data_IF_630871924238
#
_entry.id   IF_630871924238
#
_cell.length_a   1.000
_cell.length_b   1.000
_cell.length_c   1.000
_cell.angle_alpha   90.00
_cell.angle_beta   90.00
_cell.angle_gamma   90.00
#
_symmetry.space_group_name_H-M   'P 1'
#
loop_
_entity.id
_entity.type
_entity.pdbx_description
1 polymer ?
#
# COMPACT_ATOMS: atom_id res chain seq x y z
N UNK A 1 -7.38 -33.04 8.92
CA UNK A 1 -7.70 -32.46 7.67
C UNK A 1 -7.00 -31.20 8.24
N UNK A 2 -6.10 -30.60 7.26
CA UNK A 2 -5.67 -29.38 7.10
C UNK A 2 -6.82 -28.33 6.36
N UNK A 3 -6.79 -27.45 6.61
CA UNK A 3 -7.74 -26.92 5.41
C UNK A 3 -7.01 -25.95 4.52
N UNK A 4 -7.74 -25.52 3.17
CA UNK A 4 -7.01 -24.69 2.35
C UNK A 4 -5.93 -23.37 3.39
N UNK A 5 -5.99 -23.17 3.72
CA UNK A 5 -5.51 -22.02 4.92
C UNK A 5 -3.60 -22.83 5.00
N UNK A 6 -3.74 -24.11 5.42
CA UNK A 6 -2.86 -24.61 6.19
C UNK A 6 -1.80 -25.09 4.90
N UNK A 7 -3.10 -25.12 3.77
CA UNK A 7 -1.92 -25.78 2.44
C UNK A 7 -1.52 -24.38 2.09
N UNK A 8 -1.91 -22.94 2.02
CA UNK A 8 -1.37 -21.60 1.42
C UNK A 8 -0.08 -21.66 2.22
N UNK A 9 -0.52 -21.48 4.05
CA UNK A 9 1.31 -21.21 4.73
C UNK A 9 2.04 -21.86 4.37
N UNK A 10 1.82 -23.35 4.46
CA UNK A 10 2.84 -24.30 3.88
C UNK A 10 3.98 -23.87 2.88
N UNK A 11 3.02 -23.54 1.69
CA UNK A 11 3.69 -23.44 0.29
C UNK A 11 4.15 -21.79 0.58
N UNK A 12 3.93 -21.03 1.39
CA UNK A 12 3.95 -19.84 1.42
C UNK A 12 5.93 -19.56 2.24
N UNK A 13 5.96 -20.76 3.15
CA UNK A 13 7.03 -20.88 3.90
C UNK A 13 8.18 -21.83 3.38
N UNK A 14 7.49 -22.72 2.17
CA UNK A 14 8.64 -22.78 1.28
C UNK A 14 8.76 -22.02 -0.24
N UNK A 15 8.37 -20.68 -0.13
CA UNK A 15 8.72 -19.69 -0.84
C UNK A 15 8.13 -19.55 -2.42
N UNK A 16 7.05 -20.52 -2.29
CA UNK A 16 5.79 -20.22 -3.34
C UNK A 16 4.69 -19.70 -2.77
N UNK A 17 4.48 -18.34 -3.84
CA UNK A 17 3.97 -17.13 -3.70
C UNK A 17 2.74 -17.27 -4.57
N UNK A 18 1.07 -16.88 -3.53
CA UNK A 18 -0.28 -17.25 -4.08
C UNK A 18 -0.51 -15.55 -5.08
N UNK A 19 -0.34 -15.63 -5.98
CA UNK A 19 -1.31 -14.07 -6.52
C UNK A 19 -3.17 -14.66 -7.00
N UNK A 20 -3.66 -14.03 -6.47
CA UNK A 20 -5.10 -13.66 -6.65
C UNK A 20 -5.96 -13.10 -7.73
N UNK A 21 -6.58 -13.49 -8.45
CA UNK A 21 -6.94 -12.62 -9.45
C UNK A 21 -8.95 -12.48 -9.42
N UNK A 22 -9.52 -11.73 -9.50
CA UNK A 22 -10.54 -11.37 -8.95
C UNK A 22 -11.28 -10.86 -11.08
N UNK A 23 -12.20 -11.66 -10.98
CA UNK A 23 -12.63 -10.97 -12.61
C UNK A 23 -14.45 -11.08 -13.00
N UNK A 24 -14.77 -10.00 -13.20
CA UNK A 24 -16.03 -9.62 -13.37
C UNK A 24 -16.63 -9.38 -12.31
N UNK A 25 -17.89 -8.98 -12.76
CA UNK A 25 -18.81 -7.69 -11.78
C UNK A 25 -19.88 -8.62 -10.82
N UNK A 26 -19.50 -8.38 -9.82
CA UNK A 26 -20.42 -8.71 -8.66
C UNK A 26 -20.52 -10.01 -7.56
N UNK A 27 -20.43 -10.72 -8.09
CA UNK A 27 -20.19 -12.18 -7.12
C UNK A 27 -19.02 -13.04 -6.62
N UNK A 28 -18.08 -12.02 -6.63
CA UNK A 28 -16.76 -13.08 -5.51
C UNK A 28 -17.01 -12.09 -4.10
N UNK A 29 -16.01 -12.93 -3.67
CA UNK A 29 -15.35 -12.45 -2.34
C UNK A 29 -14.32 -11.19 -2.58
N UNK A 30 -13.97 -10.01 -2.57
CA UNK A 30 -12.97 -9.38 -2.58
C UNK A 30 -11.83 -9.89 -1.18
N UNK A 31 -12.75 -9.38 -0.03
CA UNK A 31 -12.34 -9.84 1.33
C UNK A 31 -11.18 -10.91 1.33
N UNK A 32 -12.29 -12.07 0.37
CA UNK A 32 -11.70 -13.66 0.72
C UNK A 32 -10.03 -13.88 0.06
N UNK A 33 -10.44 -13.40 -1.55
CA UNK A 33 -9.56 -13.14 -2.45
C UNK A 33 -7.91 -12.25 -1.76
N UNK A 34 -8.08 -11.07 -1.41
CA UNK A 34 -7.23 -10.63 -0.81
C UNK A 34 -6.82 -11.29 0.45
N UNK A 35 -7.17 -12.11 1.62
CA UNK A 35 -6.86 -12.69 2.52
C UNK A 35 -6.22 -13.78 1.62
N UNK A 36 -6.80 -14.73 0.78
CA UNK A 36 -5.82 -15.58 0.58
C UNK A 36 -4.70 -14.99 -0.11
N UNK A 37 -4.01 -14.13 -0.90
CA UNK A 37 -3.21 -13.66 -1.20
C UNK A 37 -2.13 -13.28 -0.54
N UNK A 38 -2.56 -12.49 0.63
CA UNK A 38 -1.72 -12.03 1.73
C UNK A 38 -1.11 -13.54 2.72
N UNK A 39 -2.18 -14.42 2.91
CA UNK A 39 -1.33 -15.49 3.42
C UNK A 39 -0.84 -16.56 2.56
N UNK A 40 -0.48 -16.03 1.37
CA UNK A 40 -0.11 -17.07 0.24
C UNK A 40 1.66 -15.78 0.03
N UNK A 41 1.90 -15.08 0.55
CA UNK A 41 2.86 -14.33 0.66
C UNK A 41 2.79 -13.55 -0.94
N UNK A 42 1.80 -13.23 -1.42
CA UNK A 42 1.21 -12.75 -2.87
C UNK A 42 0.74 -11.37 -2.76
N UNK A 43 -0.52 -10.94 -4.35
CA UNK A 43 -0.87 -9.79 -3.80
C UNK A 43 -2.21 -10.30 -4.67
N UNK A 44 -3.10 -9.59 -4.64
CA UNK A 44 -4.65 -9.63 -4.83
C UNK A 44 -4.68 -8.72 -5.99
N UNK A 45 -5.28 -8.85 -7.71
CA UNK A 45 -5.39 -7.99 -8.52
C UNK A 45 -6.94 -8.24 -8.99
N UNK A 46 -7.60 -7.34 -9.24
CA UNK A 46 -8.85 -7.33 -9.93
C UNK A 46 -9.20 -6.87 -11.33
N UNK A 47 -9.41 -7.49 -12.04
CA UNK A 47 -9.88 -7.63 -13.33
C UNK A 47 -11.19 -6.94 -13.85
N UNK A 48 -11.62 -6.00 -14.29
CA UNK A 48 -13.00 -5.76 -14.60
C UNK A 48 -13.34 -5.53 -16.37
N UNK A 49 -11.93 -5.11 -16.84
CA UNK A 49 -11.85 -5.00 -18.45
C UNK A 49 -10.81 -5.23 -18.96
N UNK A 50 -11.03 -5.27 -20.36
CA UNK A 50 -10.01 -6.58 -21.14
C UNK A 50 -8.61 -5.82 -21.24
N UNK A 51 -8.03 -4.44 -20.80
CA UNK A 51 -6.89 -3.84 -21.12
C UNK A 51 -6.69 -3.73 -19.15
N UNK A 52 -7.25 -3.87 -19.01
CA UNK A 52 -6.59 -3.98 -16.87
C UNK A 52 -6.35 -5.99 -17.30
N UNK A 53 -6.93 -6.64 -17.63
CA UNK A 53 -6.29 -7.96 -17.97
C UNK A 53 -4.79 -7.90 -19.09
N UNK A 54 -5.18 -7.32 -19.86
CA UNK A 54 -3.59 -6.88 -20.63
C UNK A 54 -2.58 -6.68 -19.60
N UNK A 55 -3.35 -5.47 -19.06
CA UNK A 55 -2.28 -4.73 -18.06
C UNK A 55 -1.29 -5.76 -17.27
N UNK A 56 -2.16 -6.83 -16.53
CA UNK A 56 -1.65 -7.40 -15.02
C UNK A 56 -0.98 -8.87 -15.77
N UNK A 57 -1.43 -9.57 -16.91
CA UNK A 57 -1.14 -10.64 -17.26
C UNK A 57 0.19 -10.60 -18.37
N UNK A 58 0.21 -9.42 -19.48
CA UNK A 58 1.02 -8.87 -20.31
C UNK A 58 1.66 -7.57 -19.90
N UNK A 59 1.68 -6.54 -19.49
CA UNK A 59 2.66 -5.51 -19.38
C UNK A 59 3.65 -5.73 -17.90
N UNK A 60 2.44 -5.83 -17.25
CA UNK A 60 3.42 -6.19 -15.37
C UNK A 60 3.18 -7.63 -15.07
N UNK A 61 3.53 -8.49 -16.49
CA UNK A 61 3.70 -10.25 -15.98
C UNK A 61 5.06 -10.38 -15.08
N UNK A 62 5.88 -9.03 -15.11
CA UNK A 62 7.22 -9.63 -14.57
C UNK A 62 7.01 -9.03 -12.99
N UNK A 63 6.39 -7.96 -12.66
CA UNK A 63 5.94 -7.76 -11.42
C UNK A 63 4.81 -7.79 -10.76
N UNK A 64 3.84 -9.01 -11.05
CA UNK A 64 3.41 -10.32 -10.64
C UNK A 64 3.93 -11.45 -10.45
N UNK A 65 5.08 -11.60 -11.19
CA UNK A 65 5.79 -12.94 -11.05
C UNK A 65 6.84 -12.67 -9.89
N UNK A 66 7.71 -11.32 -9.92
CA UNK A 66 9.01 -10.90 -8.97
C UNK A 66 8.32 -9.94 -8.13
N UNK A 67 8.78 -10.14 -6.49
CA UNK A 67 8.56 -9.90 -5.28
C UNK A 67 9.92 -9.38 -5.42
N UNK A 68 9.57 -7.93 -5.26
CA UNK A 68 11.12 -7.28 -5.04
C UNK A 68 11.35 -6.63 -3.37
N UNK A 69 10.21 -6.61 -2.43
CA UNK A 69 10.27 -6.33 -1.27
C UNK A 69 9.39 -7.19 -0.29
N UNK A 70 9.67 -7.62 0.57
CA UNK A 70 9.01 -8.48 1.16
C UNK A 70 8.00 -7.19 2.89
N UNK A 71 6.93 -8.05 3.62
CA UNK A 71 7.32 -7.23 4.29
C UNK A 71 7.29 -5.85 4.62
N UNK A 72 6.43 -5.19 3.47
CA UNK A 72 6.74 -3.89 2.85
C UNK A 72 5.74 -3.13 4.11
N UNK A 73 6.36 -1.93 4.84
CA UNK A 73 5.68 -1.11 5.38
C UNK A 73 6.43 -0.10 5.50
N UNK A 74 4.80 1.13 5.43
CA UNK A 74 4.93 2.27 5.66
C UNK A 74 4.38 3.23 6.63
N UNK A 75 5.29 3.95 7.30
CA UNK A 75 4.80 4.67 8.69
C UNK A 75 5.32 6.47 8.23
N UNK A 76 4.01 7.07 8.60
CA UNK A 76 3.88 8.66 8.72
C UNK A 76 4.10 9.63 9.47
N UNK A 77 5.00 10.12 10.06
CA UNK A 77 5.73 10.81 11.28
C UNK A 77 5.16 12.22 10.79
N UNK A 78 3.78 12.73 11.46
CA UNK A 78 3.95 13.67 11.54
C UNK A 78 4.53 15.09 12.73
N UNK A 79 5.23 15.82 12.14
CA UNK A 79 5.40 16.67 12.97
C UNK A 79 4.33 17.83 13.95
N UNK A 80 4.42 17.49 14.90
CA UNK A 80 3.18 18.16 16.07
C UNK A 80 3.36 19.87 16.35
N UNK A 81 4.68 20.37 15.45
CA UNK A 81 4.84 21.67 15.91
C UNK A 81 4.22 22.77 13.93
N UNK A 82 4.41 21.75 13.77
CA UNK A 82 3.59 22.42 11.92
C UNK A 82 2.13 21.70 11.56
N UNK A 83 1.98 20.33 12.37
CA UNK A 83 0.49 19.76 11.90
C UNK A 83 -0.29 19.57 13.23
N UNK A 84 -1.22 20.47 13.09
CA UNK A 84 -2.31 20.77 14.06
C UNK A 84 -3.29 19.05 13.97
N UNK A 85 -3.85 18.64 13.16
CA UNK A 85 -4.31 17.21 12.80
C UNK A 85 -4.19 16.72 11.73
N UNK A 86 -4.08 15.80 11.47
CA UNK A 86 -4.11 14.46 10.51
C UNK A 86 -4.91 13.68 10.07
N UNK A 87 -5.43 12.80 9.10
CA UNK A 87 -6.29 11.94 8.85
C UNK A 87 -6.09 10.68 7.85
N UNK A 88 -6.02 9.56 7.95
CA UNK A 88 -5.60 9.13 7.02
C UNK A 88 -7.06 8.62 6.14
N UNK A 89 -6.94 8.51 4.62
CA UNK A 89 -7.99 8.72 4.15
C UNK A 89 -8.23 7.32 3.28
N UNK A 90 -9.23 6.44 3.68
CA UNK A 90 -9.08 4.75 2.94
C UNK A 90 -7.90 4.16 3.53
N UNK A 91 -7.90 3.07 3.67
CA UNK A 91 -7.04 2.18 4.13
C UNK A 91 -6.79 1.90 5.90
N UNK A 92 -8.09 2.39 6.73
CA UNK A 92 -8.12 2.52 8.05
C UNK A 92 -8.37 1.16 8.67
N UNK A 93 -8.59 0.26 7.70
CA UNK A 93 -8.28 -1.18 8.00
C UNK A 93 -7.10 -1.97 7.87
N UNK A 94 -6.09 -1.37 7.20
CA UNK A 94 -4.48 -1.65 7.04
C UNK A 94 -3.62 -0.53 8.13
N UNK A 95 -4.26 -0.11 8.87
CA UNK A 95 -3.39 0.58 10.07
C UNK A 95 -2.58 -0.23 10.67
N UNK A 96 -1.40 0.03 10.92
CA UNK A 96 -0.69 -0.50 12.05
C UNK A 96 0.08 0.08 13.04
N UNK A 97 0.01 -0.72 14.04
CA UNK A 97 0.71 -0.02 15.03
C UNK A 97 2.04 0.59 15.12
N UNK A 98 2.14 1.96 15.66
CA UNK A 98 3.67 2.33 15.63
C UNK A 98 4.67 1.65 16.08
N UNK A 99 4.26 1.13 16.86
CA UNK A 99 5.28 -0.21 17.45
C UNK A 99 5.67 -1.63 16.92
N UNK A 100 4.46 -1.61 15.83
CA UNK A 100 4.88 -2.59 15.07
C UNK A 100 5.60 -2.63 13.51
N UNK A 101 6.14 -1.16 13.43
CA UNK A 101 6.72 -1.01 12.59
C UNK A 101 7.91 -1.14 12.31
N UNK A 102 8.63 -2.03 13.10
CA UNK A 102 10.06 -2.41 13.01
C UNK A 102 10.16 -3.70 13.56
N UNK A 103 8.82 -4.23 13.45
CA UNK A 103 8.75 -5.94 14.09
C UNK A 103 8.85 -6.77 13.25
N UNK A 104 9.58 -7.61 13.25
CA UNK A 104 9.74 -8.32 12.18
C UNK A 104 8.89 -9.84 12.50
N UNK A 105 8.21 -9.95 13.67
CA UNK A 105 7.56 -11.00 13.72
C UNK A 105 6.15 -10.44 13.18
N UNK A 106 5.66 -9.42 12.47
CA UNK A 106 4.34 -9.14 12.22
C UNK A 106 4.22 -9.19 10.97
N UNK A 107 3.21 -10.35 9.95
CA UNK A 107 3.24 -9.86 9.06
C UNK A 107 3.14 -9.19 7.82
N UNK A 108 3.24 -8.20 6.41
CA UNK A 108 2.82 -6.86 6.53
C UNK A 108 2.76 -7.46 4.66
N UNK A 109 2.43 -6.56 3.63
CA UNK A 109 2.25 -6.77 2.59
C UNK A 109 3.86 -6.74 1.66
N UNK A 110 4.04 -7.64 0.63
CA UNK A 110 4.74 -8.05 -0.47
C UNK A 110 4.61 -7.14 -1.50
N UNK A 111 5.47 -6.90 -2.12
CA UNK A 111 5.69 -5.85 -3.29
C UNK A 111 6.67 -6.23 -4.50
N UNK A 112 5.66 -6.21 -5.56
CA UNK A 112 5.99 -7.00 -6.77
C UNK A 112 6.77 -5.95 -7.80
N UNK A 113 7.61 -5.91 -8.57
CA UNK A 113 8.77 -5.33 -9.61
C UNK A 113 7.20 -4.28 -10.07
N UNK A 114 7.41 -2.74 -9.88
CA UNK A 114 6.40 -2.10 -10.15
C UNK A 114 5.16 -1.69 -10.13
N UNK A 115 5.12 -2.32 -8.86
CA UNK A 115 3.85 -2.23 -8.10
C UNK A 115 4.01 -0.81 -7.42
N UNK A 116 2.63 -0.22 -6.98
CA UNK A 116 2.77 1.45 -6.37
C UNK A 116 1.45 1.02 -5.08
N UNK A 117 1.62 1.90 -3.64
CA UNK A 117 0.55 1.69 -3.38
C UNK A 117 0.79 3.39 -2.62
N UNK A 118 -0.41 4.01 -2.57
CA UNK A 118 -1.03 5.12 -2.15
C UNK A 118 -2.04 5.76 -1.07
N UNK A 119 -1.37 6.21 -0.18
CA UNK A 119 -2.30 6.15 1.34
C UNK A 119 -1.88 7.89 0.80
N UNK A 120 -3.08 8.34 1.37
CA UNK A 120 -3.78 9.82 1.32
C UNK A 120 -4.09 10.26 2.49
N UNK A 121 -3.71 11.61 2.77
CA UNK A 121 -4.03 11.75 4.54
C UNK A 121 -4.46 13.45 3.86
N UNK A 122 -5.76 13.36 4.21
CA UNK A 122 -6.10 15.03 4.69
C UNK A 122 -5.16 15.19 6.35
N UNK A 123 -5.10 16.47 5.97
CA UNK A 123 -3.66 17.58 7.17
C UNK A 123 -4.08 18.68 7.05
N UNK A 124 -3.80 19.04 8.61
CA UNK A 124 -4.44 20.54 8.88
C UNK A 124 -3.14 21.25 9.62
N UNK A 125 -2.30 22.19 8.69
CA UNK A 125 -1.38 23.05 8.80
C UNK A 125 -1.67 23.89 10.23
N UNK A 126 -0.82 24.27 10.71
CA UNK A 126 -1.06 25.88 11.67
C UNK A 126 -0.77 26.83 10.87
N UNK A 127 -1.65 27.97 11.33
CA UNK A 127 -1.24 29.19 10.33
C UNK A 127 0.22 29.80 10.73
N UNK A 128 0.80 30.36 9.15
CA UNK A 128 2.29 31.24 9.70
C UNK A 128 2.76 30.07 10.13
N UNK A 129 3.42 28.67 10.16
CA UNK A 129 4.10 27.92 9.98
C UNK A 129 4.57 27.54 9.38
N UNK A 130 6.14 27.66 9.01
CA UNK A 130 6.93 26.78 7.97
C UNK A 130 8.06 25.77 8.53
N UNK A 131 8.29 24.58 8.03
CA UNK A 131 8.76 23.56 8.52
C UNK A 131 8.83 22.40 7.89
N UNK A 132 8.97 21.30 8.45
CA UNK A 132 8.81 19.68 8.19
C UNK A 132 7.36 19.45 8.24
N UNK A 133 6.58 19.03 7.79
CA UNK A 133 5.20 18.32 7.82
C UNK A 133 5.31 17.06 8.42
N UNK A 134 5.72 16.30 7.66
CA UNK A 134 5.94 14.73 8.38
C UNK A 134 7.49 14.35 7.87
N UNK A 135 7.52 13.27 7.89
CA UNK A 135 8.49 12.19 7.92
C UNK A 135 8.21 10.79 7.57
N UNK A 136 8.34 10.02 6.21
CA UNK A 136 7.74 9.42 5.79
C UNK A 136 9.20 8.14 5.70
N UNK A 137 8.60 7.07 6.45
CA UNK A 137 9.69 5.85 6.81
C UNK A 137 9.21 4.63 5.76
N UNK A 138 10.25 3.83 5.09
CA UNK A 138 9.26 3.02 4.53
C UNK A 138 10.67 2.07 4.87
N UNK A 139 9.94 0.54 5.40
CA UNK A 139 11.05 -0.67 5.89
C UNK A 139 10.06 -1.53 4.95
N UNK A 140 11.23 -2.64 4.82
CA UNK A 140 11.09 -4.02 3.57
C UNK A 140 12.16 -5.20 4.26
N UNK A 141 12.44 -6.11 4.00
CA UNK A 141 12.63 -7.31 3.92
C UNK A 141 13.52 -7.76 2.74
N UNK A 142 14.67 -7.64 2.42
CA UNK A 142 14.99 -7.49 0.62
C UNK A 142 15.02 -9.15 0.58
N UNK A 143 13.96 -9.71 -0.83
CA UNK A 143 14.01 -10.97 -1.06
C UNK A 143 14.69 -11.66 -1.15
N UNK A 144 15.99 -11.51 -1.53
CA UNK A 144 17.25 -12.11 -1.89
C UNK A 144 18.07 -11.96 -0.68
N UNK A 145 18.81 -11.44 -0.06
CA UNK A 145 19.14 -11.67 0.97
C UNK A 145 18.34 -11.49 2.56
N UNK A 146 17.58 -11.80 2.42
CA UNK A 146 16.24 -11.70 3.75
C UNK A 146 17.06 -10.54 4.89
N UNK A 147 17.72 -9.44 4.21
CA UNK A 147 17.88 -8.84 5.48
C UNK A 147 16.65 -7.37 5.21
N UNK A 148 16.43 -6.80 6.71
CA UNK A 148 15.60 -5.75 6.32
C UNK A 148 16.15 -4.29 5.64
N UNK A 149 15.74 -3.54 5.28
CA UNK A 149 16.56 -2.31 5.04
C UNK A 149 15.20 -1.27 5.13
N UNK A 150 15.82 -0.16 5.48
CA UNK A 150 15.02 0.75 5.67
C UNK A 150 15.25 2.81 5.33
N UNK A 151 14.41 3.19 4.65
CA UNK A 151 15.15 4.34 4.27
C UNK A 151 13.50 5.43 5.05
N UNK A 152 14.27 6.85 4.48
CA UNK A 152 13.14 7.95 5.64
C UNK A 152 13.69 9.37 4.31
N UNK A 153 12.36 9.85 4.35
CA UNK A 153 12.43 11.08 3.47
C UNK A 153 11.37 11.89 3.94
N UNK A 154 11.70 13.21 4.58
CA UNK A 154 11.06 14.65 5.06
C UNK A 154 10.41 14.77 3.57
N UNK A 155 9.06 15.60 4.25
CA UNK A 155 7.99 16.26 3.24
C UNK A 155 8.04 17.77 3.82
N UNK A 156 8.22 18.52 3.39
CA UNK A 156 8.12 19.92 4.19
C UNK A 156 7.03 21.28 3.37
N UNK A 157 6.79 22.23 4.09
CA UNK A 157 5.51 22.82 3.72
C UNK A 157 6.06 23.87 2.18
N UNK A 158 7.14 23.71 1.99
CA UNK A 158 7.22 24.16 0.46
C UNK A 158 7.38 23.15 -0.51
N UNK A 159 7.05 21.98 -0.33
CA UNK A 159 7.00 20.32 -0.90
C UNK A 159 5.53 20.85 -1.63
N UNK A 160 4.54 21.92 -1.05
CA UNK A 160 3.01 21.93 -1.13
C UNK A 160 2.95 22.64 -2.03
N UNK A 161 1.74 22.21 -3.26
CA UNK A 161 1.30 22.67 -4.58
C UNK A 161 0.34 23.75 -3.29
N UNK A 162 0.25 25.22 -3.85
CA UNK A 162 -0.87 26.21 -3.08
C UNK A 162 -2.30 26.11 -4.17
N UNK A 163 -2.39 25.29 -4.94
CA UNK A 163 -3.61 24.75 -5.78
C UNK A 163 -3.56 23.69 -6.12
N UNK A 164 -5.16 23.03 -6.33
CA UNK A 164 -5.22 21.79 -6.38
C UNK A 164 -4.68 21.94 -7.80
N UNK A 165 -5.06 22.27 -8.62
CA UNK A 165 -4.96 22.38 -10.36
C UNK A 165 -3.13 22.06 -10.66
N UNK A 166 -2.23 22.53 -9.47
CA UNK A 166 -0.95 22.38 -9.43
C UNK A 166 -0.64 21.42 -9.37
N UNK A 167 -0.87 20.61 -8.85
CA UNK A 167 -0.73 19.01 -8.39
C UNK A 167 -0.78 18.10 -9.67
N UNK A 168 0.00 16.66 -9.36
CA UNK A 168 0.17 16.37 -10.06
C UNK A 168 -1.10 15.52 -10.62
N UNK A 169 -1.33 15.30 -11.98
CA UNK A 169 -2.59 14.32 -12.43
C UNK A 169 -3.19 13.51 -11.76
N UNK A 170 -2.17 12.55 -11.31
CA UNK A 170 -2.58 11.42 -10.39
C UNK A 170 -3.05 11.28 -9.06
N UNK A 171 -2.44 12.54 -8.26
CA UNK A 171 -2.80 13.19 -7.03
C UNK A 171 -4.40 13.56 -7.54
N UNK A 172 -4.27 14.38 -8.12
CA UNK A 172 -5.89 15.24 -8.82
C UNK A 172 -6.68 13.88 -9.22
N UNK A 173 -6.85 12.73 -9.52
CA UNK A 173 -7.33 11.99 -10.10
C UNK A 173 -7.77 11.31 -8.57
N UNK A 174 -7.19 10.37 -8.06
CA UNK A 174 -7.46 9.87 -6.79
C UNK A 174 -8.08 10.74 -5.86
N UNK A 175 -8.04 11.83 -5.32
CA UNK A 175 -8.31 12.75 -4.63
C UNK A 175 -9.80 12.88 -5.16
N UNK A 176 -10.22 13.31 -6.43
CA UNK A 176 -11.44 13.53 -6.48
C UNK A 176 -12.29 12.08 -6.51
N UNK A 177 -11.83 10.72 -6.67
CA UNK A 177 -12.54 9.77 -6.93
C UNK A 177 -13.05 9.29 -4.97
N UNK A 178 -11.79 9.71 -4.34
CA UNK A 178 -12.37 9.14 -2.54
C UNK A 178 -13.17 10.02 -1.89
N UNK A 179 -13.34 11.54 -2.87
CA UNK A 179 -14.04 12.89 -1.98
C UNK A 179 -15.52 12.57 -2.56
N UNK A 180 -15.18 11.69 -3.79
CA UNK A 180 -16.92 11.66 -4.33
C UNK A 180 -17.69 10.19 -3.80
N UNK A 181 -16.46 9.60 -2.63
CA UNK A 181 -17.34 8.19 -2.20
C UNK A 181 -17.64 8.64 -0.43
N UNK A 182 -17.14 9.56 -0.04
CA UNK A 182 -17.46 10.40 0.89
C UNK A 182 -18.82 10.89 1.43
N UNK A 183 -19.18 11.58 -0.07
CA UNK A 183 -20.70 12.57 -0.20
C UNK A 183 -21.62 11.54 -0.34
N UNK A 184 -21.80 10.17 0.44
CA UNK A 184 -23.34 9.85 -0.05
C UNK A 184 -23.48 8.96 1.21
#
# INVERSE_FOLDING_TARGET
>A
AGGIWDEIKYYASEGVTLTTVGFGMGNYNDTLMEQLADQGDGFYAYVDEIDEAERVFVTNLTSTLQVIAMDARVQVDFNPEVVSRYRLVGFENRDMADEDFRNDEVDAGEMGAGHSVTALYEIKLYPEVDGEIASVHLRWIDPETRAPSEMSRGFYTYDLHRNFDEADLYFQRISCTRYSRESF
#
